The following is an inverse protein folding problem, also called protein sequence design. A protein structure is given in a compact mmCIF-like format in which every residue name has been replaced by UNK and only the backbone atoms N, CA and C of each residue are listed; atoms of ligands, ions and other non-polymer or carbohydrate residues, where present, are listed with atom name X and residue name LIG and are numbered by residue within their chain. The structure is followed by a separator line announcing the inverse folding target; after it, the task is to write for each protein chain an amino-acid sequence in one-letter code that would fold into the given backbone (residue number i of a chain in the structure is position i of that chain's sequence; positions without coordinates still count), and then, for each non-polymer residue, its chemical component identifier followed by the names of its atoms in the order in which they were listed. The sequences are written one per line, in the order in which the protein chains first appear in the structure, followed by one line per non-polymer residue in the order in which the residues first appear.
data_IF_967423479855
#
_entry.id   IF_967423479855
#
_cell.length_a   1.000
_cell.length_b   1.000
_cell.length_c   1.000
_cell.angle_alpha   90.00
_cell.angle_beta   90.00
_cell.angle_gamma   90.00
#
_symmetry.space_group_name_H-M   'P 1'
#
loop_
_entity.id
_entity.type
_entity.pdbx_description
1 polymer ?
#
# COMPACT_ATOMS: atom_id res chain seq x y z
N UNK A 1 30.63 2.31 -72.33
CA UNK A 1 32.02 3.71 -72.18
C UNK A 1 30.92 4.55 -71.62
N UNK A 2 32.07 5.93 -70.60
CA UNK A 2 31.09 6.54 -69.62
C UNK A 2 30.84 8.09 -70.74
N UNK A 3 29.87 8.84 -69.84
CA UNK A 3 29.93 10.25 -69.27
C UNK A 3 29.13 10.83 -67.95
N UNK A 4 29.61 10.78 -66.75
CA UNK A 4 29.42 11.99 -66.27
C UNK A 4 28.27 12.39 -65.96
N UNK A 5 27.66 12.94 -64.87
CA UNK A 5 27.88 14.41 -64.15
C UNK A 5 27.35 15.14 -64.55
N UNK A 6 26.37 15.91 -63.63
CA UNK A 6 25.97 16.51 -62.46
C UNK A 6 24.75 16.95 -62.20
N UNK A 7 23.97 16.50 -60.79
CA UNK A 7 23.01 18.20 -60.45
C UNK A 7 23.30 18.01 -59.09
N UNK A 8 24.03 19.16 -58.89
CA UNK A 8 24.20 19.93 -57.59
C UNK A 8 23.81 21.42 -57.72
N UNK A 9 23.17 21.76 -56.67
CA UNK A 9 22.91 22.97 -56.01
C UNK A 9 22.23 24.30 -57.28
N UNK A 10 21.33 25.16 -56.15
CA UNK A 10 21.12 26.02 -55.63
C UNK A 10 19.92 26.83 -54.95
N UNK A 11 19.30 26.45 -53.50
CA UNK A 11 18.76 27.68 -52.61
C UNK A 11 17.67 28.15 -53.33
N UNK A 12 16.29 27.66 -52.83
CA UNK A 12 15.58 28.49 -52.16
C UNK A 12 15.12 28.72 -50.51
N UNK A 13 15.57 29.58 -49.55
CA UNK A 13 15.43 29.64 -48.39
C UNK A 13 13.68 29.90 -48.08
N UNK A 14 12.75 29.39 -47.34
CA UNK A 14 11.79 30.10 -47.17
C UNK A 14 11.66 29.33 -45.23
N UNK A 15 11.74 30.52 -44.83
CA UNK A 15 11.15 30.50 -43.33
C UNK A 15 10.19 30.32 -43.34
N UNK A 16 9.55 29.02 -42.79
CA UNK A 16 8.22 29.05 -42.42
C UNK A 16 8.52 28.56 -40.70
N UNK A 17 8.28 29.99 -39.80
CA UNK A 17 8.03 29.17 -38.32
C UNK A 17 7.08 28.06 -38.02
N UNK A 18 7.42 27.28 -37.74
CA UNK A 18 5.90 26.11 -36.86
C UNK A 18 7.03 26.30 -35.67
N UNK A 19 6.10 26.83 -34.37
CA UNK A 19 6.17 26.80 -33.19
C UNK A 19 6.13 25.21 -32.50
N UNK A 20 6.87 24.01 -32.31
CA UNK A 20 6.72 23.30 -32.17
C UNK A 20 6.83 23.11 -30.54
N UNK A 21 5.48 22.99 -30.03
CA UNK A 21 4.90 23.21 -28.94
C UNK A 21 5.29 21.46 -28.47
N UNK A 22 5.77 21.83 -27.02
CA UNK A 22 6.06 20.81 -26.12
C UNK A 22 4.98 19.58 -26.52
N UNK A 23 5.52 18.23 -27.09
CA UNK A 23 5.39 16.90 -26.30
C UNK A 23 6.10 16.68 -25.55
N UNK A 24 6.49 16.44 -24.36
CA UNK A 24 6.62 16.16 -23.31
C UNK A 24 5.70 15.20 -22.89
N UNK A 25 5.96 14.05 -23.98
CA UNK A 25 4.77 12.59 -23.50
C UNK A 25 5.25 12.43 -22.24
N UNK A 26 4.58 12.88 -21.46
CA UNK A 26 4.93 12.05 -19.76
C UNK A 26 4.74 10.84 -19.92
N UNK A 27 5.94 10.05 -20.16
CA UNK A 27 5.75 8.82 -19.51
C UNK A 27 5.29 9.01 -18.34
N UNK A 28 4.48 9.14 -17.72
CA UNK A 28 3.86 8.70 -16.32
C UNK A 28 4.16 7.16 -16.53
N UNK A 29 5.04 6.49 -15.95
CA UNK A 29 5.78 5.77 -15.45
C UNK A 29 4.18 5.69 -14.40
N UNK A 30 3.81 4.81 -14.54
CA UNK A 30 2.66 3.98 -13.05
C UNK A 30 3.84 3.56 -12.68
N UNK A 31 4.27 4.14 -11.71
CA UNK A 31 5.16 3.44 -10.80
C UNK A 31 3.90 1.66 -10.47
N UNK A 32 4.78 0.77 -10.76
CA UNK A 32 3.97 0.03 -10.87
C UNK A 32 3.69 -0.87 -9.26
N UNK A 33 3.24 0.14 -8.45
CA UNK A 33 2.81 0.32 -7.30
C UNK A 33 1.75 -1.42 -6.93
N UNK A 34 2.64 -2.21 -6.52
CA UNK A 34 2.08 -3.60 -6.08
C UNK A 34 0.46 -2.90 -5.48
N UNK A 35 -0.93 -3.42 -5.51
CA UNK A 35 -2.31 -3.22 -4.88
C UNK A 35 -2.12 -3.53 -3.52
N UNK A 36 -1.05 -4.31 -2.96
CA UNK A 36 -0.86 -4.67 -1.91
C UNK A 36 -0.17 -3.55 -0.94
N UNK A 37 0.37 -2.94 -1.71
CA UNK A 37 0.98 -1.49 -1.24
C UNK A 37 0.04 -0.47 -0.99
N UNK A 38 -1.17 -0.10 -1.07
CA UNK A 38 -2.17 0.87 -2.10
C UNK A 38 -2.84 0.80 -0.21
N UNK A 39 -2.85 2.33 -0.19
CA UNK A 39 -2.82 3.10 1.52
C UNK A 39 -4.54 2.59 1.27
N UNK A 40 -5.56 2.96 0.48
CA UNK A 40 -6.88 2.67 0.46
C UNK A 40 -7.32 1.11 0.75
N UNK A 41 -6.15 0.16 -0.10
CA UNK A 41 -6.09 -1.24 0.61
C UNK A 41 -5.51 -1.08 1.73
N UNK A 42 -4.65 -1.25 2.32
CA UNK A 42 -4.04 -1.18 3.54
C UNK A 42 -5.10 -0.65 4.97
N UNK A 43 -5.81 0.31 4.30
CA UNK A 43 -6.63 0.93 5.39
C UNK A 43 -8.11 0.09 5.86
N UNK A 44 -8.39 -0.64 4.55
CA UNK A 44 -9.55 -1.85 4.05
C UNK A 44 -9.22 -3.24 5.27
N UNK A 45 -7.48 -3.33 5.07
CA UNK A 45 -7.15 -4.37 5.95
C UNK A 45 -6.97 -4.38 6.86
N UNK A 46 -7.13 -3.09 7.62
CA UNK A 46 -7.00 -2.80 8.80
C UNK A 46 -8.73 -2.78 9.36
N UNK A 47 -9.67 -2.12 8.75
CA UNK A 47 -11.70 -1.93 9.11
C UNK A 47 -11.65 -3.35 8.78
N UNK A 48 -11.31 -4.80 7.85
CA UNK A 48 -11.70 -6.17 8.08
C UNK A 48 -10.57 -6.64 9.37
N UNK A 49 -9.44 -6.29 9.70
CA UNK A 49 -8.95 -7.17 10.53
C UNK A 49 -9.73 -6.41 12.04
N UNK A 50 -9.86 -5.26 12.61
CA UNK A 50 -10.46 -4.32 13.68
C UNK A 50 -11.83 -5.31 13.79
N UNK A 51 -12.46 -5.48 12.47
CA UNK A 51 -13.99 -6.66 13.05
C UNK A 51 -13.65 -7.57 13.36
N UNK A 52 -12.60 -8.49 13.01
CA UNK A 52 -12.38 -10.27 13.32
C UNK A 52 -11.78 -9.62 14.60
N UNK A 53 -11.48 -9.02 14.95
CA UNK A 53 -11.19 -8.93 16.66
C UNK A 53 -12.26 -8.41 17.34
N UNK A 54 -13.26 -7.33 16.95
CA UNK A 54 -13.99 -6.60 18.05
C UNK A 54 -15.60 -7.28 17.63
N UNK A 55 -15.74 -7.45 16.57
CA UNK A 55 -16.79 -7.35 15.49
C UNK A 55 -17.52 -6.20 15.23
N UNK A 56 -18.58 -6.43 14.33
CA UNK A 56 -18.96 -4.90 13.01
C UNK A 56 -19.02 -3.67 13.59
N UNK A 57 -19.54 -3.99 15.55
CA UNK A 57 -20.27 -2.86 16.19
C UNK A 57 -19.36 -1.76 17.02
N UNK A 58 -18.07 -2.50 16.93
CA UNK A 58 -16.86 -1.73 17.93
C UNK A 58 -16.20 -1.45 16.75
N UNK A 59 -15.67 -0.49 16.77
CA UNK A 59 -14.30 0.44 15.94
C UNK A 59 -12.91 0.61 17.27
N UNK A 60 -12.07 -0.24 16.47
CA UNK A 60 -10.95 0.13 17.31
C UNK A 60 -10.50 1.66 17.29
N UNK A 61 -9.35 2.30 18.61
CA UNK A 61 -9.49 3.56 18.74
C UNK A 61 -8.27 3.08 17.50
N UNK A 62 -7.56 4.36 16.85
CA UNK A 62 -6.77 4.29 15.56
C UNK A 62 -5.62 3.70 16.13
N UNK A 63 -5.01 4.06 17.38
CA UNK A 63 -3.63 3.54 18.04
C UNK A 63 -3.88 2.24 18.63
N UNK A 64 -4.84 1.40 18.47
CA UNK A 64 -4.72 0.13 19.06
C UNK A 64 -4.48 -0.89 17.92
N UNK A 65 -4.54 -0.98 17.03
CA UNK A 65 -3.90 -1.80 16.08
C UNK A 65 -3.40 -0.94 15.06
N UNK A 66 -1.66 -1.06 14.65
CA UNK A 66 -1.46 0.28 13.67
C UNK A 66 -0.59 -0.93 12.27
N UNK A 67 -1.59 -0.17 11.06
CA UNK A 67 -0.47 -1.08 10.31
C UNK A 67 0.91 -0.56 9.26
N UNK A 68 1.51 -1.99 9.85
CA UNK A 68 3.21 -0.85 9.39
C UNK A 68 3.16 -1.40 7.64
N UNK A 69 3.11 -0.37 6.96
CA UNK A 69 2.57 -0.10 5.34
C UNK A 69 4.36 -0.76 4.97
N UNK A 70 5.00 -0.37 5.49
CA UNK A 70 6.48 -0.81 5.31
C UNK A 70 6.62 -2.50 4.71
N UNK A 71 5.44 -2.75 5.83
CA UNK A 71 5.49 -4.67 5.51
C UNK A 71 5.13 -5.64 4.44
N UNK A 72 3.87 -4.36 3.93
CA UNK A 72 3.71 -5.01 3.26
C UNK A 72 3.77 -5.98 1.73
N UNK A 73 3.34 -6.60 1.75
CA UNK A 73 4.56 -7.44 0.94
C UNK A 73 3.45 -8.43 -0.32
N UNK A 74 3.54 -8.36 -1.91
CA UNK A 74 2.81 -9.40 -2.60
C UNK A 74 3.23 -10.83 -2.45
N UNK A 75 2.95 -11.58 -1.73
CA UNK A 75 2.94 -12.84 -2.02
C UNK A 75 3.08 -14.33 -3.10
N UNK A 76 2.13 -13.94 -3.69
CA UNK A 76 1.94 -14.38 -5.03
C UNK A 76 0.66 -13.66 -5.88
N UNK A 77 1.16 -13.77 -7.37
CA UNK A 77 0.03 -14.03 -8.12
C UNK A 77 -0.55 -15.07 -8.53
N UNK A 78 -2.09 -15.27 -8.06
CA UNK A 78 -2.60 -16.60 -8.69
C UNK A 78 -2.46 -16.79 -10.94
N UNK A 79 -1.98 -17.66 -10.86
CA UNK A 79 -1.53 -17.87 -12.30
C UNK A 79 -2.71 -17.69 -13.35
N UNK A 80 -3.91 -17.56 -13.13
CA UNK A 80 -5.24 -18.20 -13.85
C UNK A 80 -5.92 -17.05 -13.43
N UNK A 81 -5.60 -16.23 -12.14
CA UNK A 81 -6.53 -15.06 -12.06
C UNK A 81 -5.77 -13.65 -11.10
N UNK A 82 -6.85 -12.66 -11.66
CA UNK A 82 -6.17 -11.74 -11.50
C UNK A 82 -5.97 -11.07 -10.08
N UNK A 83 -6.06 -11.99 -8.94
CA UNK A 83 -6.19 -11.99 -7.57
C UNK A 83 -4.39 -11.65 -7.13
N UNK A 84 -4.26 -11.18 -6.17
CA UNK A 84 -3.18 -10.96 -5.74
C UNK A 84 -3.32 -11.12 -4.13
N UNK A 85 -2.11 -12.16 -3.97
CA UNK A 85 -2.21 -12.53 -2.32
C UNK A 85 -0.99 -11.58 -1.35
N UNK A 86 -1.22 -11.24 -0.81
CA UNK A 86 -0.44 -9.96 -0.53
C UNK A 86 -0.07 -10.51 1.77
N UNK A 87 0.43 -9.99 2.01
CA UNK A 87 0.45 -10.05 3.05
C UNK A 87 1.43 -8.63 4.15
N UNK A 88 0.88 -8.41 5.14
CA UNK A 88 1.25 -7.37 6.27
C UNK A 88 0.87 -7.43 7.62
N UNK A 89 2.37 -6.72 8.45
CA UNK A 89 2.27 -7.27 9.85
C UNK A 89 1.16 -5.75 10.61
N UNK A 90 0.07 -6.44 11.08
CA UNK A 90 -0.25 -5.00 12.13
C UNK A 90 0.20 -5.38 13.27
N UNK A 91 0.46 -4.11 13.55
CA UNK A 91 1.23 -4.12 15.69
C UNK A 91 -0.22 -3.70 15.95
N UNK A 92 -0.28 -4.52 16.97
CA UNK A 92 -1.34 -3.59 18.25
C UNK A 92 -0.52 -3.63 19.40
N UNK A 93 -1.13 -2.20 19.95
CA UNK A 93 -0.51 -1.52 21.18
C UNK A 93 -1.16 -2.56 22.14
N UNK A 94 -0.76 -3.33 23.47
CA UNK A 94 -1.36 -3.55 24.20
C UNK A 94 -1.73 -2.82 25.43
N UNK A 95 -1.04 -1.83 25.97
CA UNK A 95 -1.41 -0.99 26.53
C UNK A 95 -2.22 -0.20 25.71
N UNK A 96 -2.78 0.57 24.82
CA UNK A 96 -4.00 1.29 24.22
C UNK A 96 -5.23 0.31 23.97
N UNK A 97 -4.78 -1.20 24.11
CA UNK A 97 -5.48 -2.48 23.75
C UNK A 97 -6.64 -2.04 25.57
N UNK A 98 -5.38 -2.24 26.54
CA UNK A 98 -5.68 -2.62 27.92
C UNK A 98 -6.69 -1.20 28.41
N UNK A 99 -6.55 -0.40 28.03
CA UNK A 99 -7.66 1.35 28.09
C UNK A 99 -8.35 1.15 27.39
N UNK A 100 -8.61 0.75 26.59
CA UNK A 100 -9.94 0.62 25.61
C UNK A 100 -11.01 -0.25 25.87
N UNK A 101 -10.49 -1.43 26.25
CA UNK A 101 -11.53 -2.50 27.10
C UNK A 101 -11.33 -2.53 28.01
N UNK A 102 -11.07 -1.41 29.16
CA UNK A 102 -11.19 -1.48 30.37
C UNK A 102 -10.50 -1.90 31.32
N UNK A 103 -9.53 -2.93 30.72
CA UNK A 103 -9.39 -4.46 31.58
C UNK A 103 -8.09 -3.91 32.60
N UNK A 104 -7.29 -2.95 33.12
CA UNK A 104 -7.03 -2.27 33.93
C UNK A 104 -6.88 -0.77 33.86
N UNK A 105 -6.73 -0.23 35.18
CA UNK A 105 -7.07 1.34 35.26
C UNK A 105 -5.30 2.01 35.38
N UNK A 106 -5.28 2.86 35.08
CA UNK A 106 -4.41 4.01 34.14
C UNK A 106 -3.17 3.85 35.65
N UNK A 107 -3.03 3.57 36.82
CA UNK A 107 -2.46 3.36 37.45
C UNK A 107 -1.86 1.83 37.72
N UNK A 108 -2.66 0.97 37.11
CA UNK A 108 -2.28 -0.18 36.96
C UNK A 108 -1.80 -0.52 35.21
N UNK A 109 -1.64 0.29 34.72
CA UNK A 109 -1.10 0.05 32.85
C UNK A 109 0.11 1.10 33.18
N UNK A 110 0.04 1.99 34.23
CA UNK A 110 1.66 3.07 34.48
C UNK A 110 2.20 1.96 35.09
N UNK A 111 1.57 1.08 36.10
CA UNK A 111 3.00 0.10 36.38
C UNK A 111 3.69 -1.56 35.29
N UNK A 112 2.45 -1.55 34.70
CA UNK A 112 2.43 -2.50 33.46
C UNK A 112 3.69 -1.98 32.21
N UNK A 113 3.55 -0.51 32.22
CA UNK A 113 4.98 -0.20 31.46
C UNK A 113 6.12 -0.22 31.62
N UNK A 114 6.58 -0.01 32.88
CA UNK A 114 7.72 0.10 33.77
C UNK A 114 7.94 -1.58 34.20
N UNK A 115 7.13 -2.53 34.73
CA UNK A 115 6.97 -3.45 34.97
C UNK A 115 7.31 -5.10 33.84
N UNK A 116 6.58 -4.68 33.11
CA UNK A 116 6.54 -5.77 32.24
C UNK A 116 7.26 -5.96 31.36
N UNK A 117 8.47 -5.17 30.52
CA UNK A 117 9.52 -5.47 29.58
C UNK A 117 10.48 -5.74 30.28
N UNK A 118 10.74 -5.56 32.11
CA UNK A 118 11.87 -6.01 32.88
C UNK A 118 11.37 -7.30 32.92
N UNK A 119 10.26 -8.03 33.18
CA UNK A 119 9.71 -9.71 32.97
C UNK A 119 9.96 -10.57 31.89
N UNK A 120 10.43 -9.43 30.13
CA UNK A 120 10.27 -10.31 29.50
C UNK A 120 9.32 -10.01 28.35
N UNK A 121 8.16 -9.70 28.85
CA UNK A 121 7.04 -9.08 27.69
C UNK A 121 6.56 -8.24 27.38
N UNK A 122 6.07 -7.86 25.83
CA UNK A 122 6.34 -6.90 25.05
C UNK A 122 5.00 -6.40 25.32
N UNK A 123 4.93 -5.17 24.78
CA UNK A 123 3.93 -4.08 24.78
C UNK A 123 2.89 -3.80 23.73
N UNK A 124 4.08 -4.80 22.76
CA UNK A 124 3.55 -4.87 21.36
C UNK A 124 3.42 -5.97 20.62
N UNK A 125 2.04 -6.20 20.32
CA UNK A 125 2.56 -7.54 19.06
C UNK A 125 2.09 -7.25 17.85
N UNK A 126 3.06 -8.05 17.37
CA UNK A 126 2.70 -8.28 15.60
C UNK A 126 2.14 -9.53 15.17
N UNK A 127 1.35 -8.80 14.35
CA UNK A 127 0.56 -9.94 14.19
C UNK A 127 0.09 -10.13 12.17
N UNK A 128 0.68 -11.09 11.61
CA UNK A 128 0.98 -11.73 10.18
C UNK A 128 -0.58 -11.41 9.44
N UNK A 129 -1.00 -10.48 9.16
CA UNK A 129 -2.32 -10.54 8.19
C UNK A 129 -2.04 -10.91 6.51
N UNK A 130 -2.56 -12.16 6.36
CA UNK A 130 -2.75 -12.41 4.78
C UNK A 130 -4.37 -11.88 4.20
N UNK A 131 -3.82 -11.25 3.04
CA UNK A 131 -5.09 -10.78 2.17
C UNK A 131 -5.32 -11.14 0.65
N UNK A 132 -6.13 -10.95 0.76
CA UNK A 132 -6.11 -10.95 -1.27
C UNK A 132 -7.16 -9.65 -1.74
N UNK A 133 -6.21 -8.83 -3.02
CA UNK A 133 -6.86 -8.04 -3.83
C UNK A 133 -7.52 -8.19 -4.89
N UNK A 134 -8.48 -8.05 -5.05
CA UNK A 134 -8.92 -8.50 -6.79
C UNK A 134 -9.66 -6.95 -7.43
N UNK A 135 -8.88 -6.76 -8.05
CA UNK A 135 -9.26 -5.48 -9.13
C UNK A 135 -10.79 -5.79 -9.64
N UNK A 136 -11.80 -4.73 -9.53
CA UNK A 136 -13.07 -4.96 -9.86
C UNK A 136 -13.16 -4.44 -11.13
N UNK A 137 -13.76 -4.26 -12.37
CA UNK A 137 -14.60 -3.75 -13.31
C UNK A 137 -14.88 -2.14 -13.70
N UNK A 138 -15.16 -2.00 -12.17
CA UNK A 138 -15.14 -0.15 -11.64
C UNK A 138 -13.70 0.69 -11.33
N UNK A 139 -12.50 0.12 -11.38
CA UNK A 139 -11.16 0.49 -10.69
C UNK A 139 -11.02 0.34 -9.44
N UNK A 140 -11.74 -0.24 -8.97
CA UNK A 140 -11.87 -0.46 -7.40
C UNK A 140 -11.43 -1.89 -7.40
N UNK A 141 -10.51 -1.77 -5.59
CA UNK A 141 -9.91 -3.11 -5.03
C UNK A 141 -11.17 -3.58 -4.27
N UNK A 142 -11.12 -4.88 -4.25
CA UNK A 142 -11.74 -5.48 -3.23
C UNK A 142 -10.99 -6.37 -2.55
N UNK A 143 -11.20 -6.14 -0.73
CA UNK A 143 -10.07 -6.79 -0.02
C UNK A 143 -10.73 -8.18 0.54
N UNK A 144 -10.08 -8.88 0.90
CA UNK A 144 -10.51 -9.93 2.03
C UNK A 144 -9.07 -10.45 2.88
N UNK A 145 -9.72 -10.16 3.86
CA UNK A 145 -8.88 -10.85 4.84
C UNK A 145 -8.58 -12.90 5.08
N UNK A 146 -7.29 -13.26 5.15
CA UNK A 146 -7.74 -14.89 5.02
C UNK A 146 -7.33 -14.94 6.87
N UNK A 147 -8.35 -16.03 6.78
CA UNK A 147 -8.18 -16.44 8.42
C UNK A 147 -7.02 -17.40 8.62
#
# INVERSE_FOLDING_TARGET
MAVWLTAMHKSMIRLFGVTAAFAVTGLLTACNDSPCTDSSVLAKVKELFDKQQFGQFIEAPPNVFVVQTKSATEVSTDKDSIKKRCSVLITTDIIEMMRFTKQASEDEIAKIKIEAPKKGFALMKDDLVNFTVQPLANGQNYVTVLP
#
